data_IF_152795555511
#
_entry.id   IF_152795555511
#
_cell.length_a   1.000
_cell.length_b   1.000
_cell.length_c   1.000
_cell.angle_alpha   90.00
_cell.angle_beta   90.00
_cell.angle_gamma   90.00
#
_symmetry.space_group_name_H-M   'P 1'
#
loop_
_entity.id
_entity.type
_entity.pdbx_description
1 polymer ?
#
# COMPACT_ATOMS: atom_id res chain seq x y z
N UNK A 1 2.99 17.24 12.47
CA UNK A 1 2.81 16.97 11.05
C UNK A 1 1.86 15.81 11.27
N UNK A 2 1.06 15.17 11.09
CA UNK A 2 0.19 14.31 10.63
C UNK A 2 0.54 13.34 9.81
N UNK A 3 0.70 12.59 10.60
CA UNK A 3 1.60 10.94 9.67
C UNK A 3 0.15 10.91 8.35
N UNK A 4 0.78 10.99 7.17
CA UNK A 4 -0.07 10.56 6.14
C UNK A 4 -0.47 9.33 6.29
N UNK A 5 -1.95 9.41 5.71
CA UNK A 5 -2.76 8.18 5.84
C UNK A 5 -2.50 7.43 4.48
N UNK A 6 -2.44 6.03 4.88
CA UNK A 6 -2.23 4.85 3.65
C UNK A 6 -3.07 3.72 3.84
N UNK A 7 -3.10 3.10 2.45
CA UNK A 7 -3.71 1.68 2.55
C UNK A 7 -2.49 0.86 1.78
N UNK A 8 -1.91 -0.13 2.10
CA UNK A 8 -1.79 -1.00 1.69
C UNK A 8 -2.64 -2.11 1.37
N UNK A 9 -3.32 -2.69 -0.25
CA UNK A 9 -3.68 -4.19 -0.69
C UNK A 9 -3.09 -4.86 -1.16
N UNK A 10 -3.47 -6.49 -0.57
CA UNK A 10 -2.65 -7.65 -1.27
C UNK A 10 -4.15 -7.83 -2.45
N UNK A 11 -3.86 -8.44 -3.13
CA UNK A 11 -4.98 -8.77 -4.47
C UNK A 11 -4.89 -10.61 -4.16
N UNK A 12 -5.60 -11.16 -4.96
CA UNK A 12 -5.89 -12.68 -4.62
C UNK A 12 -4.63 -13.07 -5.72
N UNK A 13 -3.77 -13.25 -6.48
CA UNK A 13 -2.75 -13.32 -7.22
C UNK A 13 -1.62 -12.97 -6.21
N UNK A 14 -1.41 -12.43 -5.22
CA UNK A 14 -0.12 -11.81 -4.81
C UNK A 14 0.38 -10.64 -5.27
N UNK A 15 0.05 -9.13 -5.83
CA UNK A 15 -0.21 -8.24 -6.26
C UNK A 15 0.19 -7.30 -4.99
N UNK A 16 0.93 -6.51 -4.77
CA UNK A 16 0.99 -5.33 -3.58
C UNK A 16 0.73 -4.17 -4.32
N UNK A 17 0.04 -3.29 -3.60
CA UNK A 17 -0.61 -1.97 -3.66
C UNK A 17 -0.75 -0.96 -2.65
N UNK A 18 0.03 -0.12 -3.40
CA UNK A 18 0.46 1.34 -1.73
C UNK A 18 -0.38 2.43 -2.46
N UNK A 19 -1.87 2.84 -1.81
CA UNK A 19 -2.57 4.22 -1.55
C UNK A 19 -2.24 5.29 -0.72
N UNK A 20 -1.77 6.79 -0.79
CA UNK A 20 -1.31 7.33 -0.40
C UNK A 20 -2.81 8.39 -0.20
N UNK A 21 -3.14 8.90 0.72
CA UNK A 21 -4.50 9.58 0.78
C UNK A 21 -3.96 11.06 1.24
N UNK A 22 -4.69 12.07 0.55
CA UNK A 22 -4.24 13.55 1.03
C UNK A 22 -5.55 13.85 2.71
N UNK A 23 -5.44 14.82 2.90
CA UNK A 23 -5.70 15.55 4.43
C UNK A 23 -7.61 15.67 3.68
N UNK A 24 -8.07 15.75 2.51
CA UNK A 24 -9.45 15.85 2.67
C UNK A 24 -10.01 13.74 2.32
N UNK A 25 -9.16 13.21 2.26
CA UNK A 25 -9.21 11.62 2.56
C UNK A 25 -9.22 10.78 0.43
N UNK A 26 -8.93 12.11 -0.40
CA UNK A 26 -8.83 12.02 -1.99
C UNK A 26 -7.02 10.82 -1.73
N UNK A 27 -7.11 10.21 -2.73
CA UNK A 27 -6.10 9.14 -3.19
C UNK A 27 -5.13 9.89 -4.01
N UNK A 28 -3.98 10.43 -3.66
CA UNK A 28 -3.13 11.61 -4.20
C UNK A 28 -1.84 10.74 -4.86
N UNK A 29 -2.09 9.63 -4.71
CA UNK A 29 -0.90 8.77 -4.95
C UNK A 29 -0.85 7.59 -4.89
N UNK A 30 -0.64 6.24 -5.84
CA UNK A 30 -0.48 5.08 -5.99
C UNK A 30 0.44 4.80 -6.19
N UNK A 31 1.03 3.19 -6.24
CA UNK A 31 2.00 2.81 -7.01
C UNK A 31 1.81 0.73 -6.43
N UNK A 32 2.19 -0.01 -7.53
CA UNK A 32 2.06 -1.37 -7.49
C UNK A 32 3.46 -2.04 -8.02
N UNK A 33 3.32 -3.43 -7.91
CA UNK A 33 4.37 -4.40 -8.26
C UNK A 33 5.64 -4.20 -6.79
N UNK A 34 5.30 -4.46 -5.96
CA UNK A 34 6.27 -4.29 -4.86
C UNK A 34 6.53 -5.67 -4.98
N UNK A 35 5.75 -6.25 -4.78
CA UNK A 35 5.71 -7.98 -5.06
C UNK A 35 7.14 -8.24 -5.70
N UNK A 36 7.64 -7.93 -7.01
CA UNK A 36 8.85 -8.11 -7.82
C UNK A 36 10.42 -7.46 -6.56
N UNK A 37 9.94 -6.29 -5.89
CA UNK A 37 10.97 -6.17 -4.96
C UNK A 37 10.66 -5.71 -3.57
N UNK A 38 11.21 -7.23 -2.83
CA UNK A 38 11.07 -7.31 -1.78
C UNK A 38 11.82 -6.16 -1.22
N UNK A 39 10.79 -5.58 0.24
CA UNK A 39 11.47 -4.54 0.98
C UNK A 39 11.36 -2.95 0.31
N UNK A 40 10.88 -2.59 -0.98
CA UNK A 40 10.69 -0.88 -1.21
C UNK A 40 9.36 -0.79 -0.82
N UNK A 41 8.18 -1.20 -0.11
CA UNK A 41 6.90 -1.45 0.25
C UNK A 41 7.20 -0.68 2.15
N UNK A 42 7.57 -1.56 2.53
CA UNK A 42 8.18 -1.08 3.71
C UNK A 42 9.23 0.00 3.60
N UNK A 43 10.10 0.17 3.16
CA UNK A 43 10.66 1.45 2.78
C UNK A 43 10.06 2.95 2.64
N UNK A 44 8.88 2.49 1.57
CA UNK A 44 7.84 4.00 1.14
C UNK A 44 7.12 4.05 2.06
N UNK A 45 6.62 3.11 2.78
CA UNK A 45 6.17 3.29 4.36
C UNK A 45 6.81 4.39 5.80
N UNK A 46 8.21 4.18 5.48
CA UNK A 46 8.82 4.32 6.47
C UNK A 46 9.31 5.80 5.96
N UNK A 47 9.56 6.04 4.88
CA UNK A 47 9.73 7.48 4.19
C UNK A 47 8.09 8.16 4.77
N UNK A 48 7.15 7.54 4.25
CA UNK A 48 5.90 8.31 4.25
C UNK A 48 6.17 8.33 5.89
N UNK A 49 5.81 8.05 6.72
CA UNK A 49 5.51 8.10 8.20
C UNK A 49 6.92 8.94 8.69
N UNK A 50 8.19 9.29 7.98
CA UNK A 50 8.92 10.50 8.28
C UNK A 50 8.92 11.47 7.86
N UNK A 51 7.81 11.88 6.82
CA UNK A 51 6.78 13.16 6.31
C UNK A 51 7.76 13.34 5.16
N UNK A 52 8.79 12.11 4.64
CA UNK A 52 9.27 11.74 3.54
C UNK A 52 8.10 11.24 1.68
N UNK A 53 8.10 12.41 1.00
CA UNK A 53 6.67 11.42 0.36
C UNK A 53 7.97 10.66 -0.62
N UNK A 54 7.18 9.03 -1.03
CA UNK A 54 8.13 8.62 -2.21
C UNK A 54 7.79 9.29 -3.52
N UNK A 55 8.64 9.14 -3.79
CA UNK A 55 9.08 9.92 -5.13
C UNK A 55 8.18 9.78 -6.44
N UNK A 56 7.63 10.53 -7.03
CA UNK A 56 6.89 10.64 -8.13
C UNK A 56 7.10 10.04 -9.49
N UNK A 57 8.43 9.65 -10.13
CA UNK A 57 9.27 9.06 -10.76
C UNK A 57 9.10 7.82 -10.78
N UNK A 58 8.39 6.82 -9.43
CA UNK A 58 8.32 5.39 -9.62
C UNK A 58 7.33 4.60 -10.57
N UNK A 59 8.51 4.14 -11.70
CA UNK A 59 7.73 3.57 -12.70
C UNK A 59 6.75 2.58 -12.44
N UNK A 60 5.31 2.24 -12.16
CA UNK A 60 3.84 1.89 -11.48
C UNK A 60 2.76 2.58 -10.90
N UNK A 61 2.99 4.01 -11.38
CA UNK A 61 1.93 5.16 -10.51
C UNK A 61 0.90 4.42 -11.88
N UNK A 62 -0.40 4.87 -11.23
CA UNK A 62 -1.86 5.48 -11.93
C UNK A 62 -1.81 6.75 -12.47
N UNK A 63 -2.40 7.24 -13.77
CA UNK A 63 -2.11 8.81 -13.89
C UNK A 63 -3.84 9.22 -13.08
N UNK A 64 -4.98 8.26 -12.86
CA UNK A 64 -5.67 8.62 -11.76
C UNK A 64 -5.78 7.87 -10.73
N UNK A 65 -5.01 8.17 -9.29
CA UNK A 65 -4.94 6.80 -8.41
C UNK A 65 -5.91 7.07 -7.56
N UNK A 66 -7.25 7.95 -7.61
CA UNK A 66 -8.33 7.93 -7.05
C UNK A 66 -9.24 6.56 -7.60
N UNK A 67 -9.60 6.79 -9.14
CA UNK A 67 -10.14 5.78 -9.83
C UNK A 67 -9.44 4.39 -9.58
N UNK A 68 -8.02 4.59 -9.41
CA UNK A 68 -7.61 3.09 -9.19
C UNK A 68 -7.85 2.40 -7.73
N UNK A 69 -7.90 3.38 -6.96
CA UNK A 69 -8.44 2.70 -5.62
C UNK A 69 -10.18 2.35 -5.62
N UNK A 70 -10.71 2.96 -6.41
CA UNK A 70 -11.99 2.69 -6.68
C UNK A 70 -12.89 2.13 -7.22
N UNK A 71 -11.72 1.66 -7.92
CA UNK A 71 -11.73 0.12 -9.30
C UNK A 71 -12.17 -1.05 -7.99
N UNK A 72 -10.96 -1.30 -6.85
CA UNK A 72 -10.83 -2.48 -5.97
C UNK A 72 -12.10 -2.36 -5.10
N UNK A 73 -12.71 -1.12 -4.66
CA UNK A 73 -13.88 -1.20 -3.99
C UNK A 73 -14.93 -1.55 -4.69
N UNK A 74 -15.49 -1.60 -5.95
CA UNK A 74 -16.21 -2.88 -6.71
C UNK A 74 -15.99 -4.19 -6.34
N UNK A 75 -14.59 -4.52 -6.16
CA UNK A 75 -14.55 -5.92 -5.77
C UNK A 75 -15.14 -6.74 -4.07
N UNK A 76 -15.02 -7.64 -3.96
CA UNK A 76 -15.11 -8.29 -2.54
C UNK A 76 -14.23 -8.29 -1.99
N UNK A 77 -14.32 -7.59 -1.10
CA UNK A 77 -12.79 -7.52 -0.17
C UNK A 77 -13.14 -8.53 1.32
N UNK A 78 -11.90 -9.45 1.12
CA UNK A 78 -11.66 -10.92 1.80
C UNK A 78 -11.47 -11.61 0.74
N UNK A 79 -12.18 -11.58 -0.45
CA UNK A 79 -12.10 -12.64 -1.29
C UNK A 79 -11.17 -12.33 -2.60
N UNK A 80 -11.37 -11.03 -3.22
CA UNK A 80 -10.79 -10.59 -4.60
C UNK A 80 -9.34 -10.09 -3.71
N UNK A 81 -9.49 -9.42 -2.96
CA UNK A 81 -8.44 -8.18 -2.26
C UNK A 81 -8.57 -8.54 -0.90
N UNK A 82 -7.22 -7.88 0.12
CA UNK A 82 -7.64 -7.48 1.76
C UNK A 82 -7.01 -6.19 1.75
N UNK A 83 -6.74 -5.64 2.53
CA UNK A 83 -6.53 -4.29 3.17
C UNK A 83 -5.69 -5.32 4.19
N UNK A 84 -4.22 -4.97 4.17
CA UNK A 84 -2.88 -5.74 4.55
C UNK A 84 -2.33 -4.92 5.81
N UNK A 85 -2.30 -3.62 5.72
CA UNK A 85 -1.87 -2.48 6.47
C UNK A 85 -2.63 -0.94 5.48
N UNK A 86 -2.19 -0.31 6.86
CA UNK A 86 -2.88 1.26 7.18
C UNK A 86 -2.03 1.90 7.92
N UNK A 87 -2.48 3.28 8.28
CA UNK A 87 -1.66 4.29 9.12
C UNK A 87 -1.47 3.46 10.59
N UNK A 88 -2.34 3.12 11.12
CA UNK A 88 -2.38 2.67 12.46
C UNK A 88 -1.45 1.14 12.64
N UNK A 89 -1.87 0.28 11.59
CA UNK A 89 -1.56 -0.56 11.87
C UNK A 89 -1.01 -2.19 10.88
N UNK A 90 -0.20 -2.98 10.78
CA UNK A 90 -0.91 -3.99 10.04
C UNK A 90 -1.54 -5.00 10.32
N UNK A 91 -1.76 -5.91 9.09
CA UNK A 91 -3.35 -6.95 9.48
C UNK A 91 -2.27 -8.08 9.07
N UNK A 92 -1.40 -8.79 9.76
CA UNK A 92 -1.04 -9.91 9.25
C UNK A 92 -1.91 -11.02 9.03
N UNK A 93 -3.19 -11.25 9.76
CA UNK A 93 -3.97 -12.13 9.70
C UNK A 93 -4.73 -11.85 7.76
N UNK A 94 -4.75 -11.06 7.77
CA UNK A 94 -5.11 -10.24 6.51
C UNK A 94 -4.14 -10.86 4.81
N UNK A 95 -3.12 -11.23 5.30
CA UNK A 95 -1.85 -11.35 4.77
C UNK A 95 -2.23 -12.51 3.51
N UNK A 96 -1.91 -12.48 2.18
CA UNK A 96 -1.40 -13.43 1.31
C UNK A 96 -0.01 -13.53 1.50
N UNK A 97 0.75 -14.01 0.48
CA UNK A 97 1.82 -14.50 0.71
C UNK A 97 2.89 -13.36 0.35
N UNK A 98 2.58 -12.42 -0.37
CA UNK A 98 3.83 -11.19 -1.02
C UNK A 98 3.18 -10.47 -0.19
N UNK A 99 2.49 -10.14 0.96
CA UNK A 99 2.57 -9.12 2.46
C UNK A 99 3.16 -9.84 3.50
N UNK A 100 3.22 -10.82 3.76
CA UNK A 100 3.72 -12.12 4.67
C UNK A 100 5.39 -11.87 4.25
N UNK A 101 5.99 -12.24 3.14
CA UNK A 101 7.48 -11.97 2.68
C UNK A 101 7.54 -10.44 3.04
N UNK A 102 7.40 -9.28 2.41
CA UNK A 102 7.63 -7.93 2.76
C UNK A 102 7.39 -7.82 4.04
N UNK A 103 6.68 -7.51 5.28
CA UNK A 103 6.24 -7.64 6.48
C UNK A 103 6.78 -8.06 7.34
N UNK A 104 7.22 -10.01 6.96
CA UNK A 104 7.75 -10.77 7.91
C UNK A 104 9.29 -10.55 7.93
N UNK A 105 10.00 -10.06 6.34
CA UNK A 105 11.27 -9.56 6.41
C UNK A 105 11.84 -8.31 6.63
N UNK A 106 10.90 -7.63 7.20
CA UNK A 106 11.49 -6.01 7.77
C UNK A 106 9.98 -5.84 9.35
N UNK A 107 10.30 -6.41 9.91
CA UNK A 107 9.72 -6.62 11.30
C UNK A 107 10.56 -4.90 11.76
N UNK A 108 9.44 -4.01 12.27
CA UNK A 108 9.84 -2.83 12.69
C UNK A 108 10.25 -2.91 13.93
N UNK A 109 11.92 -2.44 14.46
CA UNK A 109 12.23 -2.84 15.35
C UNK A 109 11.71 -1.39 16.02
#
# INVERSE_FOLDING_TARGET
MTTPRYEVIEDNAGGLYLYVYDSAGTVVYTHSGYEYRVGVLSDDIAALRAGTPPVADWDGGDDDPQAARDEWRRWDEGSDYCVVADETTVYPDAMGAAAKIEFREHPRG
#
